data_IF_933734874260
#
_entry.id   IF_933734874260
#
_cell.length_a   1.000
_cell.length_b   1.000
_cell.length_c   1.000
_cell.angle_alpha   90.00
_cell.angle_beta   90.00
_cell.angle_gamma   90.00
#
_symmetry.space_group_name_H-M   'P 1'
#
loop_
_entity.id
_entity.type
_entity.pdbx_description
1 polymer ?
#
# COMPACT_ATOMS: atom_id res chain seq x y z
N UNK A 1 12.41 20.69 28.00
CA UNK A 1 11.51 20.35 26.56
C UNK A 1 11.89 19.36 25.75
N UNK A 2 11.77 18.34 25.60
CA UNK A 2 12.11 17.49 24.27
C UNK A 2 11.65 17.84 23.41
N UNK A 3 12.38 17.65 22.53
CA UNK A 3 12.25 18.14 21.03
C UNK A 3 11.23 17.42 20.32
N UNK A 4 10.58 17.39 19.70
CA UNK A 4 9.05 17.08 19.17
C UNK A 4 9.88 15.91 18.22
N UNK A 5 9.52 14.22 18.45
CA UNK A 5 9.39 13.48 17.92
C UNK A 5 9.82 13.54 16.31
N UNK A 6 10.72 13.30 15.56
CA UNK A 6 10.76 13.55 14.38
C UNK A 6 9.69 12.39 13.81
N UNK A 7 8.60 12.86 12.63
CA UNK A 7 7.88 11.91 11.69
C UNK A 7 8.11 11.70 10.48
N UNK A 8 8.01 10.08 10.28
CA UNK A 8 8.38 9.86 8.72
C UNK A 8 8.23 10.68 7.52
N UNK A 9 8.54 11.15 6.66
CA UNK A 9 7.91 11.30 5.33
C UNK A 9 7.23 10.54 4.36
N UNK A 10 6.17 10.78 4.34
CA UNK A 10 5.60 10.16 3.34
C UNK A 10 5.16 10.72 1.94
N UNK A 11 5.60 9.79 1.23
CA UNK A 11 5.53 10.17 -0.47
C UNK A 11 4.78 9.20 -1.08
N UNK A 12 3.78 10.15 -1.89
CA UNK A 12 2.76 9.51 -2.83
C UNK A 12 3.48 9.69 -4.25
N UNK A 13 2.99 8.05 -4.74
CA UNK A 13 3.55 8.09 -5.93
C UNK A 13 2.16 7.43 -6.84
N UNK A 14 1.62 8.49 -7.95
CA UNK A 14 0.42 7.76 -8.12
C UNK A 14 0.73 7.84 -9.88
N UNK A 15 -0.62 7.60 -10.68
CA UNK A 15 -0.80 7.54 -11.94
C UNK A 15 -1.71 6.17 -12.53
N UNK A 16 -1.82 6.58 -13.67
CA UNK A 16 -2.76 5.09 -13.92
C UNK A 16 -1.77 3.90 -14.45
N UNK A 17 -2.58 2.81 -14.19
CA UNK A 17 -1.37 1.55 -15.24
C UNK A 17 -0.51 1.89 -15.95
N UNK A 18 0.50 0.94 -16.12
CA UNK A 18 1.69 1.18 -17.05
C UNK A 18 2.44 2.20 -16.93
N UNK A 19 2.30 3.30 -15.98
CA UNK A 19 2.83 4.79 -15.58
C UNK A 19 3.95 5.15 -15.62
N UNK A 20 4.75 3.88 -14.86
CA UNK A 20 6.00 3.83 -14.30
C UNK A 20 6.24 3.61 -13.25
N UNK A 21 4.77 3.78 -12.46
CA UNK A 21 5.04 4.46 -10.61
C UNK A 21 6.42 2.80 -9.75
N UNK A 22 6.00 1.90 -10.40
CA UNK A 22 6.87 1.14 -9.88
C UNK A 22 8.04 1.17 -10.24
N UNK A 23 8.49 1.62 -10.72
CA UNK A 23 10.21 1.71 -11.68
C UNK A 23 10.47 3.23 -10.96
N UNK A 24 9.84 4.22 -10.97
CA UNK A 24 9.85 5.36 -9.73
C UNK A 24 10.29 5.27 -8.37
N UNK A 25 9.37 4.11 -8.20
CA UNK A 25 9.37 4.55 -6.64
C UNK A 25 10.41 3.33 -6.02
N UNK A 26 10.83 2.24 -6.45
CA UNK A 26 12.24 1.20 -6.94
C UNK A 26 13.06 2.33 -7.06
N UNK A 27 13.39 2.93 -7.98
CA UNK A 27 14.93 4.01 -8.07
C UNK A 27 14.88 4.86 -6.66
N UNK A 28 13.76 5.77 -6.16
CA UNK A 28 13.70 6.17 -5.07
C UNK A 28 13.93 5.08 -3.81
N UNK A 29 13.76 4.44 -3.83
CA UNK A 29 14.23 3.12 -2.65
C UNK A 29 15.72 2.69 -2.94
N UNK A 30 15.77 2.55 -4.05
CA UNK A 30 17.60 2.10 -4.19
C UNK A 30 18.23 3.43 -3.79
N UNK A 31 17.94 4.40 -4.05
CA UNK A 31 18.66 5.57 -4.07
C UNK A 31 19.03 6.30 -2.29
N UNK A 32 17.65 5.79 -1.86
CA UNK A 32 18.01 5.99 -0.32
C UNK A 32 17.69 4.11 0.85
N UNK A 33 19.08 3.72 0.24
CA UNK A 33 18.72 2.21 0.38
C UNK A 33 19.31 2.51 2.02
N UNK A 34 20.40 3.76 2.35
CA UNK A 34 20.93 4.03 3.09
C UNK A 34 19.86 4.60 4.47
N UNK A 35 18.67 5.30 4.35
CA UNK A 35 18.06 5.58 4.90
C UNK A 35 16.55 4.48 5.63
N UNK A 36 16.25 4.54 6.71
CA UNK A 36 14.95 3.52 6.80
C UNK A 36 14.17 4.24 6.17
N UNK A 37 13.79 3.37 4.72
CA UNK A 37 12.74 3.64 3.79
C UNK A 37 11.77 2.21 3.91
N UNK A 38 10.92 2.09 3.48
CA UNK A 38 9.69 0.83 2.99
C UNK A 38 9.18 1.08 1.82
N UNK A 39 8.75 0.62 0.93
CA UNK A 39 7.82 0.69 -0.22
C UNK A 39 6.41 0.01 0.26
N UNK A 40 5.32 1.27 0.43
CA UNK A 40 4.20 0.56 1.01
C UNK A 40 2.95 0.13 -0.28
N UNK A 41 2.65 -0.59 -1.19
CA UNK A 41 1.77 -0.40 -2.28
C UNK A 41 0.36 -0.74 -1.53
N UNK A 42 -0.85 0.56 -2.63
CA UNK A 42 -2.06 0.17 -2.36
C UNK A 42 -2.61 -0.96 -2.54
N UNK A 43 -2.50 -1.54 -3.54
CA UNK A 43 -2.63 -2.99 -4.42
C UNK A 43 -2.34 -3.78 -3.28
N UNK A 44 -1.60 -4.11 -2.29
CA UNK A 44 -1.65 -5.11 -1.14
C UNK A 44 -3.46 -4.73 -0.05
N UNK A 45 -3.92 -3.28 -0.29
CA UNK A 45 -4.96 -2.88 0.67
C UNK A 45 -6.65 -3.49 -0.58
N UNK A 46 -6.57 -4.53 -1.43
CA UNK A 46 -7.83 -4.83 -2.43
C UNK A 46 -8.69 -5.23 -0.87
N UNK A 47 -9.89 -5.19 -0.70
CA UNK A 47 -10.98 -5.63 0.10
C UNK A 47 -11.06 -7.21 -0.47
N UNK A 48 -10.88 -8.00 1.06
CA UNK A 48 -11.00 -9.34 0.82
C UNK A 48 -12.70 -9.78 0.20
N UNK A 49 -11.88 -11.27 -0.65
CA UNK A 49 -12.54 -11.61 -1.52
C UNK A 49 -13.30 -13.27 -1.18
N UNK A 50 -12.26 -13.54 -0.09
CA UNK A 50 -12.45 -15.06 0.42
C UNK A 50 -13.57 -15.44 0.33
N UNK A 51 -15.23 -14.55 0.72
CA UNK A 51 -16.38 -15.36 0.31
C UNK A 51 -16.85 -15.30 -0.86
N UNK A 52 -16.38 -14.79 -1.65
CA UNK A 52 -16.70 -14.92 -3.19
C UNK A 52 -16.13 -16.09 -4.01
N UNK A 53 -16.60 -16.68 -4.86
CA UNK A 53 -16.30 -17.60 -5.95
C UNK A 53 -15.49 -17.07 -6.90
N UNK A 54 -14.71 -18.02 -7.52
CA UNK A 54 -14.12 -17.57 -8.61
C UNK A 54 -14.73 -16.50 -9.80
N UNK A 55 -15.54 -17.29 -10.46
CA UNK A 55 -17.34 -16.57 -10.91
C UNK A 55 -17.23 -15.16 -11.05
N UNK A 56 -17.59 -14.92 -9.58
CA UNK A 56 -17.94 -13.54 -9.03
C UNK A 56 -16.72 -12.91 -9.00
N UNK A 57 -15.35 -13.37 -8.56
CA UNK A 57 -14.20 -12.28 -8.62
C UNK A 57 -13.39 -12.15 -10.05
N UNK A 58 -14.33 -12.51 -10.85
CA UNK A 58 -13.51 -12.32 -11.97
C UNK A 58 -14.68 -11.13 -12.50
N UNK A 59 -15.93 -10.49 -11.84
CA UNK A 59 -16.74 -9.73 -12.12
C UNK A 59 -16.51 -8.52 -11.65
N UNK A 60 -15.79 -8.45 -10.54
CA UNK A 60 -14.71 -7.17 -9.53
C UNK A 60 -14.08 -6.34 -10.66
N UNK A 61 -14.72 -5.02 -10.52
CA UNK A 61 -13.84 -4.07 -11.64
C UNK A 61 -13.02 -3.52 -10.30
N UNK A 62 -11.83 -4.03 -10.50
CA UNK A 62 -10.64 -3.68 -9.45
C UNK A 62 -9.92 -2.59 -9.81
N UNK A 63 -10.22 -1.61 -10.85
CA UNK A 63 -9.91 -0.21 -10.99
C UNK A 63 -11.14 0.48 -10.05
N UNK A 64 -11.91 0.24 -10.00
CA UNK A 64 -12.97 0.67 -9.04
C UNK A 64 -12.21 1.33 -7.71
N UNK A 65 -12.28 2.88 -7.34
CA UNK A 65 -11.84 3.32 -5.60
C UNK A 65 -12.06 2.44 -4.83
N UNK A 66 -13.49 2.27 -5.00
CA UNK A 66 -14.37 1.30 -3.78
C UNK A 66 -13.98 0.09 -3.85
N UNK A 67 -12.95 -0.82 -4.28
CA UNK A 67 -12.15 -2.03 -4.46
C UNK A 67 -11.18 -1.80 -3.02
N UNK A 68 -10.84 -0.81 -2.75
CA UNK A 68 -9.49 -0.62 -1.60
C UNK A 68 -10.39 -0.64 -0.40
N UNK A 69 -9.92 -1.01 0.47
CA UNK A 69 -10.06 -1.05 2.20
C UNK A 69 -9.30 0.16 2.17
N UNK A 70 -9.38 1.36 2.17
CA UNK A 70 -8.98 2.72 2.46
C UNK A 70 -9.16 3.17 3.71
N UNK A 71 -9.79 2.50 4.69
CA UNK A 71 -9.76 2.45 6.26
C UNK A 71 -9.15 1.86 7.01
N UNK A 72 -8.67 0.40 6.62
CA UNK A 72 -7.11 -0.13 7.43
C UNK A 72 -5.88 0.12 6.46
N UNK A 73 -6.20 1.10 5.25
CA UNK A 73 -4.69 1.81 4.56
C UNK A 73 -4.57 2.92 5.64
N UNK A 74 -5.33 3.60 5.94
CA UNK A 74 -5.06 4.67 6.64
C UNK A 74 -5.04 4.69 8.07
N UNK A 75 -5.51 3.71 8.75
CA UNK A 75 -5.17 3.05 10.29
C UNK A 75 -3.80 2.47 10.62
N UNK A 76 -3.36 1.73 9.27
CA UNK A 76 -1.51 1.62 9.10
C UNK A 76 -1.13 2.24 8.89
N UNK A 77 -1.24 3.40 8.15
CA UNK A 77 -0.52 4.62 7.49
C UNK A 77 -0.33 5.56 8.88
N UNK A 78 -1.25 5.94 9.73
CA UNK A 78 -1.18 6.37 10.89
C UNK A 78 -0.13 5.30 11.71
N UNK A 79 -0.54 4.61 12.08
CA UNK A 79 0.55 3.62 12.44
C UNK A 79 1.88 3.98 12.45
N UNK A 80 2.52 3.66 11.06
CA UNK A 80 3.48 3.71 10.45
C UNK A 80 4.12 5.13 10.90
N UNK A 81 3.46 5.85 10.71
CA UNK A 81 3.86 7.51 11.01
C UNK A 81 4.38 7.73 12.48
N UNK A 82 3.94 7.07 13.48
CA UNK A 82 4.62 6.79 14.94
C UNK A 82 5.22 5.59 14.97
N UNK A 83 5.67 4.80 14.22
CA UNK A 83 6.93 4.04 14.21
C UNK A 83 6.39 3.00 14.86
N UNK A 84 4.72 2.54 14.93
CA UNK A 84 4.56 1.51 15.05
C UNK A 84 4.66 0.18 13.64
N UNK A 85 5.13 -1.03 14.16
CA UNK A 85 4.57 -2.06 13.11
C UNK A 85 2.72 -2.69 13.03
N UNK A 86 3.34 -2.83 11.65
CA UNK A 86 2.03 -3.90 10.99
C UNK A 86 2.08 -4.96 10.57
N UNK A 87 1.08 -5.03 10.47
CA UNK A 87 0.59 -6.56 9.68
C UNK A 87 0.29 -6.04 8.48
N UNK A 88 1.48 -6.05 7.57
CA UNK A 88 0.88 -5.45 5.77
C UNK A 88 -0.48 -6.67 5.12
N UNK A 89 -1.05 -6.41 4.74
CA UNK A 89 -2.39 -7.45 4.40
C UNK A 89 -1.80 -8.22 3.28
N UNK A 90 -2.23 -9.12 2.49
CA UNK A 90 -1.28 -9.81 1.39
C UNK A 90 -2.65 -10.09 0.78
N UNK A 91 -2.80 -9.58 -0.45
CA UNK A 91 -3.93 -9.65 -1.14
C UNK A 91 -3.45 -11.12 -2.05
N UNK A 92 -3.83 -11.98 -1.74
CA UNK A 92 -4.11 -13.82 -2.54
C UNK A 92 -5.01 -13.46 -3.88
N UNK A 93 -4.48 -12.03 -4.60
CA UNK A 93 -5.26 -11.77 -6.01
C UNK A 93 -5.56 -12.60 -7.05
N UNK A 94 -4.27 -13.49 -7.33
CA UNK A 94 -4.46 -14.65 -7.55
C UNK A 94 -3.45 -15.64 -7.16
N UNK A 95 -3.28 -16.80 -6.54
CA UNK A 95 -2.52 -17.93 -6.71
C UNK A 95 -2.93 -18.78 -8.13
N UNK A 96 -1.91 -18.57 -8.65
CA UNK A 96 -2.12 -19.15 -9.77
C UNK A 96 -2.05 -21.34 -9.60
#
# INVERSE_FOLDING_TARGET
>A
MTEPAKKPVVIGVTGGSGSGKTTVSRKIFDELSNYSIMILQQDSYYKDQDEMTMAQRKRVNYDHPMAFDYDLLVKQLKSLLKYQAIEKPVYAGIRL
#
